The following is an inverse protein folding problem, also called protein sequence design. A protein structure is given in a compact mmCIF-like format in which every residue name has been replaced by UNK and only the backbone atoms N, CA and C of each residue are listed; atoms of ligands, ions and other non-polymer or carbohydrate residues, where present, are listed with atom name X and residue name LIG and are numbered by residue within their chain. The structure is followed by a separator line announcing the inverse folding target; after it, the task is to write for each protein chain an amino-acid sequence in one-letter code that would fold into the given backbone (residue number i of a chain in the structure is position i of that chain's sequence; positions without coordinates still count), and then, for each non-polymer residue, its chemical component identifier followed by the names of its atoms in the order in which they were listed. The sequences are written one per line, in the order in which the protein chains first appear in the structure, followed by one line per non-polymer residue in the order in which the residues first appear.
data_IF_717854483586
#
_entry.id   IF_717854483586
#
_cell.length_a   1.000
_cell.length_b   1.000
_cell.length_c   1.000
_cell.angle_alpha   90.00
_cell.angle_beta   90.00
_cell.angle_gamma   90.00
#
_symmetry.space_group_name_H-M   'P 1'
#
loop_
_entity.id
_entity.type
_entity.pdbx_description
1 polymer ?
#
# COMPACT_ATOMS: atom_id res chain seq x y z
N UNK A 1 8.64 3.37 8.84
CA UNK A 1 8.78 2.09 8.53
C UNK A 1 8.89 0.98 8.72
N UNK A 2 9.56 0.45 10.12
CA UNK A 2 9.62 -0.56 10.68
C UNK A 2 8.33 -0.84 11.59
N UNK A 3 7.59 -0.05 11.68
CA UNK A 3 5.94 0.06 12.52
C UNK A 3 4.95 -0.79 11.16
N UNK A 4 5.15 -0.18 9.95
CA UNK A 4 4.36 -0.56 8.95
C UNK A 4 5.15 -2.48 8.54
N UNK A 5 6.17 -2.54 8.30
CA UNK A 5 6.51 -3.98 7.93
C UNK A 5 6.39 -5.18 9.08
N UNK A 6 6.26 -4.81 10.58
CA UNK A 6 6.81 -5.28 12.08
C UNK A 6 8.16 -5.23 12.42
N UNK A 7 8.21 -5.44 13.34
CA UNK A 7 9.86 -5.89 13.92
C UNK A 7 10.63 -7.09 13.38
N UNK A 8 9.81 -7.72 12.94
CA UNK A 8 10.49 -9.24 12.56
C UNK A 8 11.23 -8.66 10.77
N UNK A 9 10.38 -7.78 10.29
CA UNK A 9 10.98 -7.88 8.88
C UNK A 9 11.86 -6.61 8.85
N UNK A 10 12.37 -6.11 10.04
CA UNK A 10 12.88 -4.68 10.21
C UNK A 10 14.37 -4.46 8.78
N UNK A 11 15.24 -5.65 8.49
CA UNK A 11 15.80 -5.37 7.58
C UNK A 11 15.35 -5.22 6.25
N UNK A 12 14.00 -5.81 5.75
CA UNK A 12 13.27 -5.66 4.40
C UNK A 12 12.65 -3.66 4.66
N UNK A 13 12.51 -3.57 6.19
CA UNK A 13 11.97 -1.97 6.37
C UNK A 13 12.75 -0.88 6.17
N UNK A 14 14.10 -1.35 6.26
CA UNK A 14 15.35 -0.10 6.33
C UNK A 14 15.74 0.18 4.74
N UNK A 15 15.49 -1.02 3.81
CA UNK A 15 15.73 -0.84 2.32
C UNK A 15 14.86 0.36 1.68
N UNK A 16 13.48 0.46 2.78
CA UNK A 16 12.41 1.77 1.95
C UNK A 16 12.55 3.08 2.76
N UNK A 17 13.47 2.64 3.64
CA UNK A 17 13.99 4.05 4.76
C UNK A 17 14.37 5.55 3.80
N UNK A 18 13.80 6.43 3.64
CA UNK A 18 14.11 7.48 3.36
C UNK A 18 13.23 7.85 1.68
N UNK A 19 12.43 6.66 1.41
CA UNK A 19 11.96 6.95 0.34
C UNK A 19 10.96 7.27 0.56
N UNK A 20 9.91 7.32 -1.30
CA UNK A 20 9.33 7.79 -1.54
C UNK A 20 7.52 6.82 -1.67
N UNK A 21 6.71 7.47 -0.92
CA UNK A 21 5.40 6.53 -0.40
C UNK A 21 3.86 7.72 -1.36
N UNK A 22 3.64 6.10 -2.22
CA UNK A 22 2.28 6.33 -2.32
C UNK A 22 1.17 6.01 -1.98
N UNK A 23 0.11 6.58 -1.42
CA UNK A 23 -0.83 6.32 -0.90
C UNK A 23 -2.09 6.73 -1.14
N UNK A 24 -3.03 5.67 -1.02
CA UNK A 24 -4.49 6.11 -1.84
C UNK A 24 -5.26 5.27 -1.22
N UNK A 25 -6.70 5.81 -0.75
CA UNK A 25 -7.69 5.66 -0.14
C UNK A 25 -9.05 4.79 -1.75
N UNK A 26 -9.26 3.43 -1.05
CA UNK A 26 -10.42 3.01 -1.47
C UNK A 26 -11.51 3.03 -0.69
N UNK A 27 -12.52 3.69 -1.16
CA UNK A 27 -14.08 3.68 -0.55
C UNK A 27 -14.67 2.40 -0.69
N UNK A 28 -15.58 2.04 0.29
CA UNK A 28 -15.80 0.64 0.15
C UNK A 28 -16.74 0.47 -1.17
N UNK A 29 -17.31 1.66 -2.23
CA UNK A 29 -17.93 1.36 -3.34
C UNK A 29 -16.89 0.63 -4.56
N UNK A 30 -15.66 0.90 -3.99
CA UNK A 30 -14.64 0.97 -5.53
C UNK A 30 -13.90 -0.90 -5.52
N UNK A 31 -13.38 -1.09 -6.44
CA UNK A 31 -12.65 -2.27 -6.87
C UNK A 31 -11.58 -2.29 -5.81
N UNK A 32 -11.72 -3.66 -4.73
CA UNK A 32 -10.91 -4.46 -3.65
C UNK A 32 -10.06 -5.47 -4.08
N UNK A 33 -9.86 -5.46 -5.30
CA UNK A 33 -8.75 -6.30 -5.73
C UNK A 33 -7.58 -5.31 -6.35
N UNK A 34 -6.08 -6.59 -5.60
CA UNK A 34 -5.04 -5.81 -5.62
C UNK A 34 -4.27 -6.37 -6.77
N UNK A 35 -3.35 -5.16 -7.76
CA UNK A 35 -2.79 -5.87 -8.82
C UNK A 35 -0.86 -5.35 -8.36
N UNK A 36 -0.13 -6.28 -9.24
CA UNK A 36 1.00 -6.29 -9.56
C UNK A 36 1.47 -4.76 -10.10
N UNK A 37 1.69 -3.56 -9.17
CA UNK A 37 2.04 -2.08 -9.43
C UNK A 37 3.37 -2.28 -10.85
N UNK A 38 4.61 -3.38 -10.57
CA UNK A 38 5.65 -3.81 -11.40
C UNK A 38 5.88 -5.16 -11.96
N UNK A 39 6.10 -5.66 -12.74
CA UNK A 39 6.66 -6.88 -13.58
C UNK A 39 7.91 -6.95 -12.39
N UNK A 40 8.05 -8.58 -11.92
CA UNK A 40 9.08 -9.09 -11.17
C UNK A 40 8.93 -10.12 -10.30
N UNK A 41 9.59 -10.24 -9.46
CA UNK A 41 9.62 -11.61 -8.65
C UNK A 41 8.62 -11.16 -7.06
N UNK A 42 8.28 -11.92 -6.42
CA UNK A 42 7.52 -11.61 -5.14
C UNK A 42 8.65 -12.19 -4.21
N UNK A 43 9.45 -11.65 -3.42
CA UNK A 43 9.91 -11.97 -2.33
C UNK A 43 9.41 -12.25 -1.25
N UNK A 44 8.32 -11.29 -0.97
CA UNK A 44 7.85 -11.21 0.74
C UNK A 44 6.25 -11.16 0.43
N UNK A 45 5.22 -12.25 1.18
CA UNK A 45 3.90 -12.13 1.17
C UNK A 45 3.50 -12.31 2.24
N UNK A 46 2.93 -11.77 3.01
CA UNK A 46 2.29 -11.75 4.51
C UNK A 46 1.50 -10.53 5.23
N UNK A 47 0.83 -11.22 5.66
CA UNK A 47 -0.55 -10.42 6.79
C UNK A 47 0.61 -10.00 7.85
N UNK A 48 0.58 -8.79 8.36
CA UNK A 48 0.19 -8.30 9.98
C UNK A 48 -0.88 -8.35 10.18
N UNK A 49 -1.37 -8.87 11.64
CA UNK A 49 -2.31 -8.77 12.18
C UNK A 49 -2.36 -7.24 13.14
N UNK A 50 -3.36 -6.62 13.34
CA UNK A 50 -3.57 -5.41 13.57
C UNK A 50 -5.59 -5.15 13.84
N UNK A 51 -5.71 -4.11 15.01
CA UNK A 51 -6.84 -4.40 15.51
C UNK A 51 -7.76 -3.23 16.19
N UNK A 52 -7.78 -2.15 15.05
CA UNK A 52 -8.51 -0.47 15.64
C UNK A 52 -9.01 0.16 14.76
N UNK A 53 -10.10 0.76 15.34
CA UNK A 53 -10.92 1.70 14.91
C UNK A 53 -10.11 3.28 15.60
N UNK A 54 -8.95 3.41 15.55
CA UNK A 54 -8.22 4.28 16.16
C UNK A 54 -7.75 5.74 15.13
N UNK A 55 -7.92 6.72 15.68
CA UNK A 55 -7.98 7.85 14.96
C UNK A 55 -6.98 8.57 15.87
N UNK A 56 -5.71 9.15 14.92
CA UNK A 56 -5.02 9.78 15.54
C UNK A 56 -5.23 11.54 16.35
N UNK A 57 -5.04 11.75 17.64
CA UNK A 57 -5.93 12.95 17.93
C UNK A 57 -5.34 13.89 17.38
N UNK A 58 -4.12 13.70 16.76
CA UNK A 58 -3.23 14.90 16.22
C UNK A 58 -4.27 15.73 14.61
N UNK A 59 -4.65 14.85 14.39
CA UNK A 59 -5.22 15.02 12.85
C UNK A 59 -6.63 15.45 13.16
N UNK A 60 -6.89 16.07 14.36
CA UNK A 60 -8.48 16.34 14.84
C UNK A 60 -9.60 15.44 14.46
N UNK A 61 -10.50 16.25 14.52
CA UNK A 61 -12.11 15.52 14.11
C UNK A 61 -12.42 15.26 12.84
N UNK A 62 -12.87 14.23 12.62
CA UNK A 62 -12.29 13.48 11.15
C UNK A 62 -14.20 12.78 10.71
N UNK A 63 -14.70 13.75 9.86
CA UNK A 63 -15.74 13.51 9.86
C UNK A 63 -16.47 11.71 9.35
N UNK A 64 -15.37 11.53 8.76
CA UNK A 64 -15.45 9.98 7.63
C UNK A 64 -14.37 8.81 9.00
N UNK A 65 -14.51 9.56 9.89
CA UNK A 65 -14.24 8.74 10.92
C UNK A 65 -12.55 7.97 11.04
N UNK A 66 -11.97 7.59 9.63
CA UNK A 66 -10.67 7.09 9.32
C UNK A 66 -10.14 7.72 8.76
N UNK A 67 -10.36 8.62 7.60
CA UNK A 67 -9.55 9.11 6.67
C UNK A 67 -8.29 9.76 7.11
N UNK A 68 -8.47 11.23 7.82
CA UNK A 68 -7.73 11.57 8.06
C UNK A 68 -6.34 11.05 8.55
N UNK A 69 -6.55 10.01 9.91
CA UNK A 69 -5.56 8.85 10.16
C UNK A 69 -4.97 8.23 9.66
N UNK A 70 -5.26 7.95 7.62
CA UNK A 70 -4.70 7.11 7.06
C UNK A 70 -3.46 6.58 7.62
N UNK A 71 -2.40 7.99 7.51
CA UNK A 71 -0.90 7.61 7.98
C UNK A 71 -0.66 6.59 8.90
N UNK A 72 -1.43 6.99 9.74
CA UNK A 72 -1.18 6.04 11.23
C UNK A 72 -1.64 4.93 10.86
N UNK A 73 -3.20 4.90 10.52
CA UNK A 73 -3.53 3.24 10.32
C UNK A 73 -2.98 2.42 9.51
N UNK A 74 -2.05 2.78 8.83
CA UNK A 74 -0.98 1.87 8.24
C UNK A 74 0.00 1.60 8.63
N UNK A 75 0.77 1.98 9.96
CA UNK A 75 1.03 1.24 11.01
C UNK A 75 0.01 0.73 12.46
N UNK A 76 -0.90 0.72 12.58
CA UNK A 76 -1.60 0.34 13.37
C UNK A 76 -2.79 -1.35 13.31
N UNK A 77 -3.25 -0.95 11.67
CA UNK A 77 -4.35 -1.74 11.20
C UNK A 77 -3.82 -3.20 10.85
N UNK A 78 -4.59 -4.23 10.52
CA UNK A 78 -4.22 -5.38 9.96
C UNK A 78 -4.13 -4.76 8.68
N UNK A 79 -2.73 -5.37 7.95
CA UNK A 79 -2.30 -5.60 6.81
C UNK A 79 -1.84 -6.36 5.98
N UNK A 80 -2.21 -6.34 4.52
CA UNK A 80 -0.87 -7.59 3.86
C UNK A 80 0.11 -7.10 3.00
N UNK A 81 1.21 -7.12 3.51
CA UNK A 81 2.77 -6.99 2.83
C UNK A 81 3.15 -7.65 1.49
N UNK A 82 3.27 -7.09 0.53
CA UNK A 82 3.77 -7.87 -0.31
C UNK A 82 4.90 -6.98 -1.22
N UNK A 83 6.42 -7.55 -1.22
CA UNK A 83 7.31 -7.27 -1.66
C UNK A 83 7.69 -7.54 -3.24
N UNK A 84 8.05 -6.93 -4.67
CA UNK A 84 8.22 -7.34 -5.75
C UNK A 84 9.32 -6.68 -6.07
N UNK A 85 10.43 -7.94 -6.15
CA UNK A 85 11.99 -7.47 -6.42
C UNK A 85 11.49 -7.34 -8.37
N UNK A 86 11.84 -5.81 -8.52
CA UNK A 86 11.21 -5.44 -10.29
C UNK A 86 12.07 -6.25 -11.26
N UNK A 87 12.27 -6.68 -12.38
CA UNK A 87 12.94 -6.73 -13.31
C UNK A 87 13.77 -5.36 -14.10
N UNK A 88 12.99 -4.68 -13.84
CA UNK A 88 13.84 -3.45 -13.64
C UNK A 88 14.97 -2.79 -12.61
N UNK A 89 16.08 -3.03 -12.71
CA UNK A 89 17.05 -2.82 -11.40
C UNK A 89 16.67 -0.91 -10.79
N UNK A 90 16.53 -0.13 -12.28
CA UNK A 90 16.69 1.32 -11.48
C UNK A 90 15.46 1.61 -10.66
N UNK A 91 13.92 0.71 -10.76
CA UNK A 91 12.80 0.10 -9.69
C UNK A 91 13.51 -0.27 -8.65
N UNK A 92 13.89 -1.60 -8.71
CA UNK A 92 14.39 -2.58 -7.52
C UNK A 92 13.11 -2.93 -6.86
N UNK A 93 13.26 -3.05 -5.30
CA UNK A 93 12.15 -3.50 -4.83
C UNK A 93 10.97 -2.40 -4.71
N UNK A 94 10.29 -2.63 -4.67
CA UNK A 94 8.27 -2.11 -4.31
C UNK A 94 7.91 -3.12 -3.69
N UNK A 95 7.64 -2.23 -1.94
CA UNK A 95 6.44 -2.94 -1.37
C UNK A 95 4.86 -2.19 -1.58
N UNK A 96 4.27 -3.38 -1.54
CA UNK A 96 2.72 -3.09 -1.77
C UNK A 96 2.27 -3.07 -0.79
N UNK A 97 1.69 -2.40 0.29
CA UNK A 97 0.77 -2.57 1.49
C UNK A 97 -0.56 -2.44 1.79
N UNK A 98 -1.63 -3.18 1.99
CA UNK A 98 -2.71 -3.25 2.23
C UNK A 98 -3.44 -2.93 2.85
N UNK A 99 -3.59 -2.44 3.60
CA UNK A 99 -4.29 -2.11 4.93
C UNK A 99 -5.60 -1.80 5.24
N UNK A 100 -6.43 -2.74 5.75
CA UNK A 100 -7.82 -2.81 5.89
C UNK A 100 -8.18 -1.40 6.60
N UNK A 101 -9.53 -0.82 6.80
CA UNK A 101 -9.49 0.22 7.87
C UNK A 101 -10.91 -0.06 8.53
N UNK A 102 -11.39 0.37 9.74
CA UNK A 102 -12.89 0.22 10.24
C UNK A 102 -13.28 -1.22 10.51
N UNK A 103 -14.48 -1.75 10.03
CA UNK A 103 -14.80 -3.18 9.93
C UNK A 103 -13.64 -4.21 8.94
N UNK A 104 -12.80 -3.50 8.14
CA UNK A 104 -11.97 -4.05 7.07
C UNK A 104 -10.80 -4.68 7.84
N UNK A 105 -10.89 -6.43 8.39
CA UNK A 105 -9.84 -6.78 8.23
C UNK A 105 -9.22 -7.78 7.40
N UNK A 106 -10.10 -8.28 6.72
CA UNK A 106 -9.33 -9.45 5.19
C UNK A 106 -8.40 -8.99 4.82
N UNK A 107 -7.74 -9.54 5.12
CA UNK A 107 -6.45 -8.87 3.88
C UNK A 107 -6.09 -10.66 3.10
N UNK A 108 -6.65 -10.69 2.36
CA UNK A 108 -6.51 -12.16 1.72
C UNK A 108 -5.49 -12.29 0.85
N UNK A 109 -4.27 -12.63 0.51
CA UNK A 109 -3.07 -12.51 -0.12
C UNK A 109 -3.37 -13.98 -1.27
N UNK A 110 -2.88 -13.78 -2.68
CA UNK A 110 -2.87 -14.29 -3.54
C UNK A 110 -1.87 -14.97 -3.95
N UNK A 111 -1.09 -13.81 -4.25
CA UNK A 111 0.52 -13.85 -4.37
C UNK A 111 1.64 -14.80 -3.23
N UNK A 112 2.01 -15.63 -4.34
CA UNK A 112 3.27 -16.53 -3.24
C UNK A 112 4.45 -16.09 -3.33
N UNK A 113 5.57 -16.03 -2.22
CA UNK A 113 7.08 -15.42 -2.41
C UNK A 113 7.69 -16.54 -3.33
N UNK A 114 8.61 -15.97 -4.40
CA UNK A 114 8.85 -16.49 -5.15
C UNK A 114 8.00 -16.90 -6.73
N UNK A 115 7.27 -16.17 -6.62
CA UNK A 115 6.40 -16.33 -7.60
C UNK A 115 7.12 -15.37 -8.76
N UNK A 116 6.95 -15.17 -10.02
CA UNK A 116 6.93 -14.00 -10.95
C UNK A 116 5.17 -13.75 -11.31
N UNK A 117 5.34 -12.46 -11.06
CA UNK A 117 4.12 -11.57 -11.83
C UNK A 117 4.67 -10.55 -12.82
N UNK A 118 3.60 -10.50 -13.71
CA UNK A 118 4.10 -9.41 -14.74
C UNK A 118 2.64 -8.04 -13.92
N UNK A 119 2.95 -6.92 -14.27
CA UNK A 119 2.15 -5.85 -14.26
C UNK A 119 1.06 -6.14 -14.61
N UNK A 120 0.64 -5.59 -13.58
CA UNK A 120 -1.39 -5.98 -13.67
C UNK A 120 -1.73 -7.52 -13.01
N UNK A 121 -0.92 -8.12 -12.74
CA UNK A 121 -0.99 -9.72 -12.10
C UNK A 121 -1.86 -9.38 -11.05
N UNK A 122 -3.30 -10.09 -10.67
CA UNK A 122 -3.81 -9.74 -9.17
C UNK A 122 -2.50 -10.59 -7.99
N UNK A 123 -2.70 -9.45 -7.10
CA UNK A 123 -2.13 -10.14 -5.60
C UNK A 123 -2.51 -10.31 -4.30
N UNK A 124 -3.98 -9.66 -4.32
CA UNK A 124 -4.88 -10.29 -3.51
C UNK A 124 -6.01 -9.54 -2.94
N UNK A 125 -6.81 -9.54 -2.39
CA UNK A 125 -8.07 -8.81 -2.47
C UNK A 125 -8.61 -8.46 -1.03
N UNK A 126 -9.07 -7.39 -0.90
CA UNK A 126 -9.93 -7.06 0.43
C UNK A 126 -11.62 -7.96 0.27
N UNK A 127 -11.90 -8.42 1.34
CA UNK A 127 -13.64 -9.42 1.25
C UNK A 127 -14.52 -8.60 1.27
N UNK A 128 -14.37 -7.02 2.00
CA UNK A 128 -15.19 -6.07 1.77
C UNK A 128 -14.78 -5.20 2.89
N UNK A 129 -15.64 -3.55 2.28
CA UNK A 129 -15.60 -1.96 3.55
C UNK A 129 -14.72 -1.69 2.83
N UNK A 130 -14.33 0.00 3.64
CA UNK A 130 -13.06 0.95 3.16
C UNK A 130 -11.65 -0.02 3.41
N UNK A 131 -11.08 0.88 2.81
CA UNK A 131 -9.32 0.42 2.91
C UNK A 131 -8.62 1.58 2.30
N UNK A 132 -6.88 1.58 3.02
CA UNK A 132 -6.21 2.20 2.25
C UNK A 132 -5.02 1.48 1.75
N UNK A 133 -4.39 1.98 0.91
CA UNK A 133 -2.94 1.16 -0.11
C UNK A 133 -2.12 2.06 0.34
N UNK A 134 -0.96 1.41 0.37
CA UNK A 134 0.25 2.29 0.07
C UNK A 134 1.29 1.44 -1.12
N UNK A 135 1.96 2.07 -1.75
CA UNK A 135 3.15 1.70 -2.56
C UNK A 135 4.62 2.32 -1.82
N UNK A 136 5.56 1.15 -1.71
CA UNK A 136 7.06 2.19 -1.00
C UNK A 136 7.94 2.43 -1.94
N UNK A 137 8.56 2.90 -2.35
CA UNK A 137 10.10 2.92 -3.32
C UNK A 137 11.35 3.15 -2.37
N UNK A 138 12.13 2.24 -2.67
CA UNK A 138 13.19 3.31 -2.60
C UNK A 138 14.02 4.62 -2.41
N UNK A 139 15.02 5.24 -1.78
CA UNK A 139 15.52 7.08 -1.87
C UNK A 139 15.74 6.85 -3.38
N UNK A 140 15.14 8.15 -4.00
CA UNK A 140 16.03 8.58 -5.40
C UNK A 140 15.32 7.86 -6.65
N UNK A 141 14.37 6.93 -6.09
CA UNK A 141 13.69 5.38 -7.28
C UNK A 141 12.75 6.92 -8.16
N UNK A 142 11.56 7.52 -7.48
CA UNK A 142 10.35 7.90 -8.08
C UNK A 142 11.21 9.32 -8.71
N UNK A 143 11.13 9.84 -9.73
CA UNK A 143 11.52 11.46 -9.89
C UNK A 143 9.92 12.06 -9.61
N UNK A 144 8.64 11.30 -10.09
CA UNK A 144 7.25 12.40 -10.07
C UNK A 144 6.54 11.53 -9.81
N UNK A 145 5.46 11.60 -9.17
CA UNK A 145 4.22 11.36 -9.14
C UNK A 145 3.60 11.77 -10.18
N UNK A 146 2.21 10.67 -10.76
CA UNK A 146 0.71 11.80 -11.54
C UNK A 146 -0.01 12.38 -10.67
N UNK A 147 -0.29 11.81 -9.56
CA UNK A 147 -1.71 12.95 -8.44
C UNK A 147 -0.76 13.94 -8.27
N UNK A 148 -1.52 14.60 -7.76
CA UNK A 148 -0.43 16.66 -7.28
C UNK A 148 -1.65 17.08 -6.51
N UNK A 149 -1.18 17.91 -5.40
CA UNK A 149 -1.59 18.48 -4.54
C UNK A 149 -2.82 19.47 -5.83
N UNK A 150 -3.43 20.37 -4.78
CA UNK A 150 -4.61 19.29 -3.70
C UNK A 150 -4.97 18.42 -3.44
N UNK A 151 -4.98 16.97 -2.73
CA UNK A 151 -5.59 15.81 -2.63
C UNK A 151 -6.74 16.13 -2.00
N UNK A 152 -8.20 15.80 -2.71
CA UNK A 152 -9.72 15.63 -2.94
C UNK A 152 -9.95 14.51 -2.37
N UNK A 153 -11.03 13.99 -1.83
CA UNK A 153 -11.51 13.06 -1.24
C UNK A 153 -12.48 12.28 -2.40
N UNK A 154 -13.08 13.55 -3.24
CA UNK A 154 -14.21 13.47 -4.13
C UNK A 154 -13.54 13.36 -5.75
N UNK A 155 -12.32 13.22 -5.62
CA UNK A 155 -11.41 12.95 -6.95
C UNK A 155 -12.21 11.31 -7.74
N UNK A 156 -12.10 11.12 -8.89
CA UNK A 156 -12.55 10.51 -9.85
C UNK A 156 -11.46 9.09 -9.78
N UNK A 157 -11.60 7.62 -9.57
CA UNK A 157 -10.65 6.62 -9.39
C UNK A 157 -9.75 7.07 -9.78
N UNK A 158 -8.52 5.97 -9.02
CA UNK A 158 -7.83 6.01 -10.02
C UNK A 158 -7.78 4.27 -10.59
N UNK A 159 -7.74 4.33 -12.16
CA UNK A 159 -7.93 3.20 -12.66
C UNK A 159 -6.93 2.06 -12.58
N UNK A 160 -7.21 1.02 -12.52
CA UNK A 160 -6.58 -0.21 -12.50
C UNK A 160 -5.55 -0.11 -13.78
N UNK A 161 -4.14 -0.57 -13.08
CA UNK A 161 -3.05 -0.17 -14.33
C UNK A 161 -2.72 1.57 -15.19
N UNK A 162 -3.43 2.27 -14.43
CA UNK A 162 -3.21 3.49 -14.34
C UNK A 162 -1.79 4.15 -14.44
N UNK A 163 -1.07 5.11 -15.77
CA UNK A 163 -0.04 6.05 -15.21
C UNK A 163 -0.11 6.76 -13.59
N UNK A 164 1.01 5.81 -12.70
CA UNK A 164 1.13 6.54 -11.01
C UNK A 164 2.11 7.42 -10.73
N UNK A 165 3.33 7.16 -11.26
CA UNK A 165 4.59 7.48 -11.25
C UNK A 165 5.47 7.52 -12.51
N UNK A 166 6.83 8.37 -12.36
CA UNK A 166 7.47 8.17 -13.32
C UNK A 166 8.77 7.99 -12.54
N UNK A 167 9.76 6.80 -12.99
CA UNK A 167 10.61 6.27 -12.07
C UNK A 167 12.00 7.21 -12.07
N UNK A 168 13.30 7.49 -11.93
CA UNK A 168 14.14 8.35 -12.51
C UNK A 168 15.22 6.95 -13.70
#
# INVERSE_FOLDING_TARGET
MQEIFSAREAETARQFVGGSVYQAFLSAFNYHRWHAPVGGRVTHAYVVPGTYYSGAESEGEDPGGLNDSQGYTTAVATRAIIVIECDDEAIGPVACVFVGMADVSSCMIEALPGQCVRKGDELGYFQYGGSTYCLIFRPDVIERFVPQPPFHDNGPPVQVNAHLATAR
#
